data_IF_676215712663
#
_entry.id   IF_676215712663
#
_cell.length_a   1.000
_cell.length_b   1.000
_cell.length_c   1.000
_cell.angle_alpha   90.00
_cell.angle_beta   90.00
_cell.angle_gamma   90.00
#
_symmetry.space_group_name_H-M   'P 1'
#
loop_
_entity.id
_entity.type
_entity.pdbx_description
1 polymer ?
#
# COMPACT_ATOMS: atom_id res chain seq x y z
N UNK A 1 -1.53 3.77 6.33
CA UNK A 1 -1.73 2.46 7.00
C UNK A 1 -3.50 2.00 6.71
N UNK A 2 -4.08 2.54 6.92
CA UNK A 2 -5.19 2.15 7.04
C UNK A 2 -6.34 1.86 5.77
N UNK A 3 -5.61 2.31 4.54
CA UNK A 3 -5.67 2.43 3.31
C UNK A 3 -5.33 1.12 2.66
N UNK A 4 -4.26 0.77 3.09
CA UNK A 4 -3.03 -0.47 2.46
C UNK A 4 -3.73 -1.74 3.85
N UNK A 5 -3.97 -1.67 4.81
CA UNK A 5 -5.18 -2.34 5.71
C UNK A 5 -6.12 -3.16 5.06
N UNK A 6 -6.79 -1.86 4.48
CA UNK A 6 -7.74 -2.28 3.76
C UNK A 6 -7.61 -2.84 2.51
N UNK A 7 -7.20 -2.53 1.60
CA UNK A 7 -6.74 -3.41 0.34
C UNK A 7 -5.99 -4.39 0.43
N UNK A 8 -5.25 -5.06 1.44
CA UNK A 8 -4.68 -6.48 1.76
C UNK A 8 -6.09 -7.50 2.38
N UNK A 9 -7.16 -6.81 2.38
CA UNK A 9 -8.77 -7.29 2.95
C UNK A 9 -9.33 -7.59 1.59
N UNK A 10 -9.11 -6.68 0.76
CA UNK A 10 -10.31 -6.83 -0.41
C UNK A 10 -9.79 -7.39 -1.35
N UNK A 11 -8.34 -7.38 -1.16
CA UNK A 11 -7.27 -8.61 -2.60
C UNK A 11 -7.31 -9.82 -1.73
N UNK A 12 -7.58 -10.37 -0.96
CA UNK A 12 -7.67 -11.37 -0.17
C UNK A 12 -5.96 -11.56 0.13
N UNK A 13 -5.50 -10.92 0.15
CA UNK A 13 -4.23 -11.45 1.07
C UNK A 13 -3.71 -10.23 2.41
N UNK A 14 -4.45 -11.02 3.00
CA UNK A 14 -4.41 -9.84 4.58
C UNK A 14 -3.37 -9.66 5.10
N UNK A 15 -2.65 -8.93 5.93
CA UNK A 15 -1.66 -8.33 5.98
C UNK A 15 -1.89 -8.53 8.39
N UNK A 16 -0.78 -8.85 8.36
CA UNK A 16 -0.51 -9.05 9.89
C UNK A 16 -0.55 -7.43 10.39
N UNK A 17 -1.52 -6.89 11.28
CA UNK A 17 -1.43 -5.56 12.13
C UNK A 17 -0.13 -5.47 12.13
N UNK A 18 0.30 -5.97 13.31
CA UNK A 18 1.77 -6.30 13.90
C UNK A 18 2.57 -5.94 12.61
N UNK A 19 2.66 -6.74 12.08
CA UNK A 19 3.93 -6.27 10.49
C UNK A 19 3.98 -4.85 9.81
N UNK A 20 2.68 -4.47 9.66
CA UNK A 20 1.94 -3.26 9.03
C UNK A 20 2.25 -1.93 10.31
N UNK A 21 2.36 -2.10 11.47
CA UNK A 21 2.27 -1.27 12.12
C UNK A 21 4.13 -0.87 12.40
N UNK A 22 5.04 -2.05 12.60
CA UNK A 22 6.43 -2.19 12.72
C UNK A 22 7.16 -1.49 11.52
N UNK A 23 6.52 -2.00 9.94
CA UNK A 23 6.91 -1.74 8.99
C UNK A 23 6.80 0.08 8.52
N UNK A 24 5.94 0.13 9.15
CA UNK A 24 5.09 1.67 8.98
C UNK A 24 6.06 2.75 10.41
N UNK A 25 6.01 2.12 11.15
CA UNK A 25 6.80 2.73 12.12
C UNK A 25 8.97 3.00 11.54
N UNK A 26 9.48 1.54 11.25
CA UNK A 26 10.64 2.11 10.12
C UNK A 26 10.71 2.54 9.29
N UNK A 27 9.69 2.48 8.23
CA UNK A 27 9.33 3.34 7.15
C UNK A 27 9.63 5.07 7.92
N UNK A 28 8.75 5.83 8.50
CA UNK A 28 8.48 7.09 9.23
C UNK A 28 9.66 7.66 10.47
N UNK A 29 10.80 6.70 10.94
CA UNK A 29 11.95 6.86 11.43
C UNK A 29 12.93 7.00 10.69
N UNK A 30 12.74 6.20 9.72
CA UNK A 30 13.75 6.27 8.29
C UNK A 30 13.54 7.63 7.79
N UNK A 31 12.31 7.88 7.32
CA UNK A 31 11.98 9.46 6.50
C UNK A 31 12.80 10.73 7.92
N UNK A 32 12.22 10.76 8.79
CA UNK A 32 12.28 11.29 10.06
C UNK A 32 14.17 11.84 10.05
N UNK A 33 14.55 10.85 10.07
CA UNK A 33 15.87 10.90 10.28
C UNK A 33 16.83 11.24 8.92
N UNK A 34 16.33 10.52 7.63
CA UNK A 34 16.56 11.10 6.64
C UNK A 34 16.44 12.91 6.40
N UNK A 35 15.53 13.46 6.69
CA UNK A 35 14.97 15.22 7.05
C UNK A 35 15.88 15.86 8.06
N UNK A 36 16.15 15.02 8.67
CA UNK A 36 17.25 15.52 10.51
C UNK A 36 18.51 15.57 9.63
N UNK A 37 19.00 15.18 8.62
CA UNK A 37 20.33 14.94 7.94
C UNK A 37 21.20 15.92 8.39
N UNK A 38 21.38 16.42 9.42
CA UNK A 38 22.52 17.12 10.38
C UNK A 38 23.26 16.30 10.91
N UNK A 39 23.19 14.85 10.91
CA UNK A 39 23.70 14.29 12.06
C UNK A 39 24.09 12.87 10.85
N UNK A 40 25.44 12.87 11.05
CA UNK A 40 26.40 12.15 10.31
C UNK A 40 26.56 10.42 10.92
N UNK A 41 25.14 10.61 12.12
CA UNK A 41 25.07 9.80 12.53
C UNK A 41 24.26 7.94 11.76
N UNK A 42 24.90 7.26 11.57
CA UNK A 42 23.91 5.67 11.11
C UNK A 42 22.78 5.51 11.73
N UNK A 43 21.81 5.46 10.55
CA UNK A 43 20.38 5.43 11.06
C UNK A 43 19.90 3.81 11.61
N UNK A 44 19.92 3.89 12.96
CA UNK A 44 19.39 2.97 14.04
C UNK A 44 18.08 2.41 14.21
N UNK A 45 17.39 1.55 14.25
CA UNK A 45 15.89 1.28 14.37
C UNK A 45 16.22 0.50 15.52
N UNK A 46 15.19 0.79 16.15
CA UNK A 46 14.95 0.05 17.43
C UNK A 46 12.95 -0.62 17.34
N UNK A 47 12.60 -1.28 17.18
CA UNK A 47 11.47 -1.63 16.89
C UNK A 47 10.85 -1.41 18.31
N UNK A 48 9.81 -1.51 17.51
CA UNK A 48 8.47 -0.51 19.23
C UNK A 48 8.12 -1.91 20.00
N UNK A 49 8.10 -1.58 21.12
CA UNK A 49 7.52 -3.04 22.14
C UNK A 49 6.26 -3.49 21.84
N UNK A 50 5.87 -4.45 21.98
CA UNK A 50 4.26 -4.81 21.88
C UNK A 50 3.48 -4.73 23.11
N UNK A 51 4.38 -4.57 24.18
CA UNK A 51 3.52 -4.45 25.77
C UNK A 51 3.38 -2.86 25.53
N UNK A 52 3.99 -2.07 24.79
CA UNK A 52 3.83 -0.75 25.40
C UNK A 52 2.88 0.12 24.60
N UNK A 53 1.61 0.83 25.80
CA UNK A 53 0.79 1.63 25.15
C UNK A 53 0.75 1.88 23.67
N UNK A 54 1.64 2.90 23.13
CA UNK A 54 1.96 3.17 21.90
C UNK A 54 1.16 2.47 21.13
N UNK A 55 2.31 1.11 21.21
CA UNK A 55 1.76 -0.23 20.25
C UNK A 55 -0.08 -0.57 20.25
N UNK A 56 -0.78 -0.56 21.26
CA UNK A 56 -1.98 -0.68 21.09
C UNK A 56 -2.94 0.30 20.63
N UNK A 57 -2.65 2.03 21.33
CA UNK A 57 -2.87 2.56 20.43
C UNK A 57 -2.95 3.21 19.12
N UNK A 58 -1.63 2.46 18.34
CA UNK A 58 -1.82 2.60 16.69
C UNK A 58 -2.60 1.34 16.00
N UNK A 59 -2.70 0.61 17.01
CA UNK A 59 -3.60 -0.77 16.45
C UNK A 59 -5.14 -0.11 16.45
N UNK A 60 -5.43 0.47 17.56
CA UNK A 60 -7.04 0.78 17.88
C UNK A 60 -7.32 1.77 16.92
N UNK A 61 -6.57 2.84 16.43
CA UNK A 61 -6.46 4.02 15.30
C UNK A 61 -6.37 3.49 14.37
N UNK A 62 -5.77 2.20 13.80
CA UNK A 62 -5.78 1.34 12.73
C UNK A 62 -6.95 1.04 12.19
N UNK A 63 -8.06 0.18 13.39
CA UNK A 63 -8.87 0.00 13.14
C UNK A 63 -9.93 1.01 12.82
N UNK A 64 -10.43 1.97 13.52
CA UNK A 64 -10.42 3.18 13.68
C UNK A 64 -10.66 3.73 11.74
N UNK A 65 -9.38 4.52 11.02
CA UNK A 65 -8.89 4.55 10.17
C UNK A 65 -9.67 3.54 9.48
N UNK A 66 -9.35 2.35 9.16
CA UNK A 66 -10.24 1.53 8.45
C UNK A 66 -11.67 1.45 8.54
N UNK A 67 -12.70 1.61 9.20
CA UNK A 67 -13.80 1.89 9.30
C UNK A 67 -14.17 3.42 8.85
N UNK A 68 -13.25 4.50 9.29
CA UNK A 68 -13.89 6.00 8.71
C UNK A 68 -13.38 5.61 7.05
N UNK A 69 -12.70 4.73 6.44
CA UNK A 69 -12.50 4.49 4.87
C UNK A 69 -13.42 4.33 4.33
N UNK A 70 -13.92 3.32 4.90
CA UNK A 70 -15.33 2.30 4.40
C UNK A 70 -16.54 3.66 4.25
N UNK A 71 -17.16 4.26 5.73
CA UNK A 71 -17.84 4.92 5.84
C UNK A 71 -17.48 6.18 4.83
N UNK A 72 -16.83 6.43 4.19
CA UNK A 72 -16.17 7.64 3.34
C UNK A 72 -16.63 7.08 1.80
N UNK A 73 -16.56 5.95 1.76
CA UNK A 73 -16.36 5.00 0.35
C UNK A 73 -17.84 4.33 0.31
N UNK A 74 -18.99 4.65 1.37
CA UNK A 74 -20.32 4.47 1.34
C UNK A 74 -20.06 2.69 1.32
N UNK A 75 -19.28 2.09 1.84
CA UNK A 75 -18.69 0.76 1.86
C UNK A 75 -18.92 0.08 0.54
N UNK A 76 -18.88 1.14 -0.37
CA UNK A 76 -18.72 0.58 -2.16
C UNK A 76 -16.98 0.61 -2.02
N UNK A 77 -16.81 -0.58 -2.22
CA UNK A 77 -15.20 -0.93 -2.39
C UNK A 77 -14.83 -1.66 -3.32
N UNK A 78 -15.57 -1.93 -4.20
CA UNK A 78 -15.38 -2.70 -5.87
C UNK A 78 -14.75 -1.67 -6.46
N UNK A 79 -13.71 -2.17 -6.91
CA UNK A 79 -12.57 -1.03 -7.34
C UNK A 79 -12.36 -2.09 -9.28
N UNK A 80 -12.84 -1.66 -10.10
CA UNK A 80 -12.79 -2.27 -11.21
C UNK A 80 -11.19 -1.59 -12.15
N UNK A 81 -10.40 -2.61 -11.74
CA UNK A 81 -8.74 -2.10 -12.51
C UNK A 81 -8.81 -2.10 -14.01
N UNK A 82 -8.70 -1.49 -14.55
CA UNK A 82 -8.37 -1.15 -16.07
C UNK A 82 -7.50 -2.35 -16.27
N UNK A 83 -6.69 -3.29 -15.92
CA UNK A 83 -6.24 -4.18 -16.59
C UNK A 83 -6.36 -5.66 -17.15
N UNK A 84 -7.88 -5.76 -17.06
CA UNK A 84 -8.61 -6.68 -17.44
C UNK A 84 -9.02 -6.59 -18.86
N UNK A 85 -9.41 -5.00 -19.04
CA UNK A 85 -9.56 -4.45 -20.32
C UNK A 85 -8.97 -4.02 -21.46
N UNK A 86 -7.77 -3.85 -20.57
CA UNK A 86 -6.40 -3.81 -21.15
C UNK A 86 -5.95 -5.23 -22.07
N UNK A 87 -5.91 -6.10 -21.05
CA UNK A 87 -5.57 -7.84 -21.79
C UNK A 87 -6.20 -8.46 -22.82
N UNK A 88 -7.97 -7.80 -22.91
CA UNK A 88 -8.83 -7.78 -23.61
C UNK A 88 -8.87 -6.90 -25.30
N UNK A 89 -8.64 -5.76 -25.24
CA UNK A 89 -7.95 -5.06 -25.98
C UNK A 89 -6.45 -5.63 -26.68
N UNK A 90 -5.74 -5.65 -26.02
CA UNK A 90 -4.51 -6.62 -26.55
C UNK A 90 -4.54 -8.09 -27.08
N UNK A 91 -5.38 -8.53 -26.98
CA UNK A 91 -6.12 -9.83 -27.75
C UNK A 91 -6.73 -9.92 -28.65
N UNK A 92 -8.24 -8.74 -28.64
CA UNK A 92 -8.65 -8.36 -30.39
C UNK A 92 -7.59 -7.66 -30.95
N UNK A 93 -6.66 -6.89 -30.67
CA UNK A 93 -5.74 -6.59 -31.69
C UNK A 93 -4.61 -7.78 -31.91
N UNK A 94 -4.41 -8.73 -31.25
CA UNK A 94 -3.44 -9.71 -31.76
C UNK A 94 -2.07 -9.50 -31.38
N UNK A 95 -2.34 -8.65 -30.23
CA UNK A 95 -0.50 -8.33 -29.57
C UNK A 95 -0.67 -8.89 -28.76
N UNK A 96 -1.11 -9.90 -28.08
CA UNK A 96 -0.91 -10.96 -27.16
C UNK A 96 0.66 -11.10 -27.56
N UNK A 97 1.19 -11.73 -28.18
CA UNK A 97 2.48 -12.30 -28.54
C UNK A 97 3.66 -11.29 -28.89
N UNK A 98 3.29 -9.83 -28.76
CA UNK A 98 3.73 -8.91 -28.55
C UNK A 98 4.46 -8.14 -27.59
N UNK A 99 5.55 -8.67 -26.97
CA UNK A 99 6.11 -9.18 -25.65
C UNK A 99 6.47 -7.06 -25.16
N UNK A 100 7.25 -6.66 -26.31
CA UNK A 100 7.23 -4.74 -26.13
C UNK A 100 6.11 -4.12 -26.13
N UNK A 101 4.51 -4.45 -26.99
CA UNK A 101 3.70 -3.48 -26.68
C UNK A 101 2.94 -3.74 -25.57
N UNK A 102 2.71 -4.80 -25.22
CA UNK A 102 2.25 -5.47 -24.02
C UNK A 102 3.01 -4.86 -22.60
N UNK A 103 4.30 -4.87 -22.66
CA UNK A 103 4.75 -4.30 -21.23
C UNK A 103 4.86 -2.95 -21.67
N UNK A 104 4.39 -2.12 -22.86
CA UNK A 104 4.82 -1.07 -22.93
C UNK A 104 3.47 -0.24 -22.38
N UNK A 105 2.11 -0.94 -22.99
CA UNK A 105 1.05 -0.84 -22.73
C UNK A 105 0.29 -0.59 -21.36
N UNK A 106 1.04 -1.71 -20.47
CA UNK A 106 1.29 -1.88 -18.81
C UNK A 106 1.94 -0.74 -18.23
N UNK A 107 2.89 -0.47 -18.55
CA UNK A 107 3.91 0.58 -18.15
C UNK A 107 3.04 1.89 -18.49
N UNK A 108 2.46 2.60 -19.57
CA UNK A 108 1.56 3.37 -19.20
C UNK A 108 0.57 3.62 -18.48
N UNK A 109 -0.11 2.22 -18.60
CA UNK A 109 -1.47 2.41 -17.60
C UNK A 109 -1.10 2.13 -16.05
N UNK A 110 0.18 1.56 -15.49
CA UNK A 110 0.92 1.94 -14.03
C UNK A 110 1.06 3.57 -14.25
N UNK A 111 1.56 3.93 -15.00
CA UNK A 111 2.04 5.85 -15.05
C UNK A 111 0.65 6.45 -14.73
N UNK A 112 -0.03 5.93 -15.39
CA UNK A 112 -2.11 6.96 -15.27
C UNK A 112 -2.41 6.76 -14.02
N UNK A 113 -2.08 6.05 -13.00
CA UNK A 113 -2.52 5.73 -11.86
C UNK A 113 -1.73 6.63 -10.54
N UNK A 114 -0.83 7.28 -11.27
CA UNK A 114 -0.15 8.46 -10.08
C UNK A 114 -0.69 9.61 -10.34
#
# INVERSE_FOLDING_TARGET
>A
MGALYLASKLEECPLRMRDLINVYDLLLSRTLHAVSASSHKPFKYTPMSYFSSTFYDLKDALVVAEMQILKRLGFNVHVLLPYGTLVNYLRVLGLTNREDACQKAWGYLNDGYD
#
